data_IF_290844688893
#
_entry.id   IF_290844688893
#
_cell.length_a   1.000
_cell.length_b   1.000
_cell.length_c   1.000
_cell.angle_alpha   90.00
_cell.angle_beta   90.00
_cell.angle_gamma   90.00
#
_symmetry.space_group_name_H-M   'P 1'
#
loop_
_entity.id
_entity.type
_entity.pdbx_description
1 polymer ?
#
# COMPACT_ATOMS: atom_id res chain seq x y z
N UNK A 1 33.93 -17.42 36.02
CA UNK A 1 33.46 -16.39 35.11
C UNK A 1 32.86 -14.66 35.88
N UNK A 2 33.53 -14.48 37.08
CA UNK A 2 33.28 -13.28 38.55
C UNK A 2 32.21 -12.14 37.24
N UNK A 3 31.01 -11.78 37.41
CA UNK A 3 31.21 -10.75 37.30
C UNK A 3 31.50 -9.58 37.94
N UNK A 4 31.91 -8.07 37.78
CA UNK A 4 33.04 -7.80 38.55
C UNK A 4 32.38 -6.23 38.89
N UNK A 5 31.25 -5.70 38.83
CA UNK A 5 30.41 -5.67 39.05
C UNK A 5 28.86 -5.69 38.87
N UNK A 6 27.84 -5.47 39.87
CA UNK A 6 26.51 -5.86 39.68
C UNK A 6 25.87 -4.83 38.53
N UNK A 7 26.25 -3.68 38.58
CA UNK A 7 26.19 -2.33 37.38
C UNK A 7 26.49 -2.87 36.16
N UNK A 8 27.55 -3.77 35.80
CA UNK A 8 28.19 -4.37 34.32
C UNK A 8 27.06 -5.66 34.16
N UNK A 9 26.70 -6.05 34.94
CA UNK A 9 25.19 -7.23 35.39
C UNK A 9 24.10 -6.48 34.68
N UNK A 10 23.68 -5.38 34.87
CA UNK A 10 22.19 -4.90 34.71
C UNK A 10 22.95 -4.27 33.31
N UNK A 11 23.71 -3.68 33.26
CA UNK A 11 24.45 -2.93 31.73
C UNK A 11 24.03 -3.76 30.88
N UNK A 12 24.52 -5.09 31.06
CA UNK A 12 24.41 -5.84 29.50
C UNK A 12 23.42 -6.41 29.52
N UNK A 13 22.07 -6.69 30.97
CA UNK A 13 20.85 -7.15 30.82
C UNK A 13 20.13 -6.13 30.01
N UNK A 14 19.87 -4.71 30.54
CA UNK A 14 19.67 -3.51 29.65
C UNK A 14 19.98 -3.57 28.03
N UNK A 15 21.52 -3.53 27.85
CA UNK A 15 22.07 -3.69 27.27
C UNK A 15 21.21 -4.50 26.18
N UNK A 16 21.03 -5.89 26.50
CA UNK A 16 20.70 -6.86 25.40
C UNK A 16 19.12 -6.73 25.55
N UNK A 17 18.40 -6.39 26.02
CA UNK A 17 17.07 -5.39 25.55
C UNK A 17 17.39 -4.93 24.49
N UNK A 18 18.03 -3.56 25.07
CA UNK A 18 18.00 -2.82 23.93
C UNK A 18 18.28 -2.71 22.58
N UNK A 19 19.69 -3.85 22.53
CA UNK A 19 20.04 -4.78 21.42
C UNK A 19 18.79 -5.41 20.29
N UNK A 20 18.38 -6.27 21.16
CA UNK A 20 16.69 -7.06 20.82
C UNK A 20 15.80 -6.07 20.02
N UNK A 21 15.27 -5.05 21.06
CA UNK A 21 15.13 -4.20 20.79
C UNK A 21 14.91 -3.72 19.31
N UNK A 22 16.64 -2.80 19.24
CA UNK A 22 17.34 -2.28 18.15
C UNK A 22 16.80 -3.17 17.05
N UNK A 23 17.17 -4.37 16.83
CA UNK A 23 17.22 -5.67 16.10
C UNK A 23 15.81 -5.38 15.20
N UNK A 24 14.85 -5.58 16.85
CA UNK A 24 13.31 -5.81 16.19
C UNK A 24 12.54 -4.88 15.05
N UNK A 25 13.35 -3.38 16.03
CA UNK A 25 12.81 -2.16 15.11
C UNK A 25 13.43 -1.77 13.62
N UNK A 26 14.58 -2.26 13.54
CA UNK A 26 15.33 -2.38 12.21
C UNK A 26 14.90 -3.70 11.13
N UNK A 27 14.56 -4.56 11.76
CA UNK A 27 13.87 -5.40 10.92
C UNK A 27 12.96 -5.04 10.48
N UNK A 28 11.37 -4.60 11.20
CA UNK A 28 10.44 -3.71 10.99
C UNK A 28 10.09 -2.77 9.79
N UNK A 29 11.66 -1.65 9.81
CA UNK A 29 11.71 -0.46 9.49
C UNK A 29 12.26 -1.41 8.08
N UNK A 30 12.92 -2.45 7.92
CA UNK A 30 13.37 -3.32 6.56
C UNK A 30 12.08 -3.54 6.07
N UNK A 31 11.44 -4.21 6.43
CA UNK A 31 9.94 -4.93 6.31
C UNK A 31 9.33 -4.02 5.42
N UNK A 32 8.90 -2.41 6.16
CA UNK A 32 8.69 -1.55 5.57
C UNK A 32 8.86 -1.14 4.63
N UNK A 33 10.30 -0.99 4.17
CA UNK A 33 10.60 -0.46 2.96
C UNK A 33 10.67 -1.34 1.54
N UNK A 34 10.98 -2.66 2.47
CA UNK A 34 10.56 -3.88 1.35
C UNK A 34 8.54 -4.30 0.67
N UNK A 35 8.17 -4.19 2.03
CA UNK A 35 6.81 -3.93 1.88
C UNK A 35 6.12 -3.13 0.78
N UNK A 36 6.12 -2.00 0.94
CA UNK A 36 5.77 -0.85 0.19
C UNK A 36 6.22 -0.45 -0.83
N UNK A 37 8.18 -0.86 -0.72
CA UNK A 37 8.91 -0.76 -1.65
C UNK A 37 9.67 0.89 -1.82
N UNK A 38 9.48 1.63 -1.11
CA UNK A 38 9.84 3.13 -0.64
C UNK A 38 10.99 3.11 -1.38
N UNK A 39 10.99 4.08 -2.55
CA UNK A 39 12.17 5.06 -3.04
C UNK A 39 13.07 6.15 -2.23
N UNK A 40 13.67 5.88 -1.53
CA UNK A 40 14.79 7.25 -0.64
C UNK A 40 13.96 8.20 -0.25
N UNK A 41 13.89 9.04 -1.31
CA UNK A 41 12.68 9.72 -1.49
C UNK A 41 11.43 9.91 -0.42
N UNK A 42 10.83 9.10 -1.13
CA UNK A 42 9.57 8.55 -0.24
C UNK A 42 9.22 8.44 1.25
N UNK A 43 10.80 7.50 1.29
CA UNK A 43 10.52 6.95 2.99
C UNK A 43 10.79 8.25 3.71
N UNK A 44 12.05 9.33 3.01
CA UNK A 44 12.03 10.12 4.28
C UNK A 44 10.99 11.36 4.44
N UNK A 45 9.83 11.06 3.44
CA UNK A 45 8.77 11.91 3.40
C UNK A 45 7.31 11.17 4.03
N UNK A 46 7.79 10.15 4.50
CA UNK A 46 6.79 9.20 5.96
C UNK A 46 6.86 10.57 7.34
N UNK A 47 5.33 10.76 7.20
CA UNK A 47 4.95 11.51 8.46
C UNK A 47 5.92 10.93 10.10
N UNK A 48 6.50 10.13 10.16
CA UNK A 48 7.65 10.00 11.26
C UNK A 48 8.82 10.73 10.89
N UNK A 49 9.22 10.40 9.62
CA UNK A 49 10.46 11.28 9.59
C UNK A 49 10.18 13.55 9.16
N UNK A 50 9.23 13.42 8.48
CA UNK A 50 8.53 14.46 8.14
C UNK A 50 8.46 15.37 9.63
N UNK A 51 7.65 14.70 10.41
CA UNK A 51 7.73 15.56 11.86
C UNK A 51 8.71 15.60 12.55
N UNK A 52 9.99 14.17 12.52
CA UNK A 52 10.88 13.95 13.33
C UNK A 52 12.10 14.20 12.19
N UNK A 53 13.04 15.42 11.36
CA UNK A 53 13.80 15.62 10.85
C UNK A 53 15.08 15.06 10.89
N UNK A 54 15.68 14.86 12.60
CA UNK A 54 17.05 14.80 13.63
C UNK A 54 16.86 13.00 13.25
N UNK A 55 15.59 11.96 12.42
CA UNK A 55 15.97 10.77 12.82
C UNK A 55 16.19 10.53 11.07
N UNK A 56 16.05 11.13 10.46
CA UNK A 56 16.50 11.07 8.93
C UNK A 56 17.92 10.52 8.36
N UNK A 57 19.25 11.38 9.56
CA UNK A 57 20.49 9.95 9.60
C UNK A 57 20.33 8.25 9.63
N UNK A 58 19.31 8.21 10.34
CA UNK A 58 18.74 6.62 10.81
C UNK A 58 18.44 6.53 10.06
N UNK A 59 17.30 6.78 9.44
CA UNK A 59 16.47 6.15 7.92
C UNK A 59 17.21 5.78 6.77
N UNK A 60 17.92 7.15 6.63
CA UNK A 60 19.02 6.88 5.25
C UNK A 60 20.26 4.91 5.74
N UNK A 61 20.70 5.42 6.90
CA UNK A 61 21.28 3.88 7.37
C UNK A 61 20.35 2.38 7.14
N UNK A 62 19.47 2.56 7.47
CA UNK A 62 18.01 1.68 7.41
C UNK A 62 18.43 1.06 6.24
N UNK A 63 18.15 2.28 5.18
CA UNK A 63 17.87 2.56 3.58
C UNK A 63 18.56 1.59 3.00
N UNK A 64 19.70 2.09 3.46
CA UNK A 64 21.49 1.76 2.84
C UNK A 64 21.11 -0.25 3.00
N UNK A 65 20.89 -0.41 4.14
CA UNK A 65 20.94 -1.77 4.66
C UNK A 65 19.84 -2.57 4.36
N UNK A 66 18.94 -2.49 3.62
CA UNK A 66 17.51 -2.85 3.24
C UNK A 66 18.07 -3.11 1.12
N UNK A 67 18.76 -1.56 1.14
CA UNK A 67 19.31 -1.62 -0.18
C UNK A 67 20.47 -2.93 -0.61
N UNK A 68 21.61 -3.02 -0.10
CA UNK A 68 22.82 -3.82 0.64
C UNK A 68 22.06 -5.57 0.65
N UNK A 69 20.94 -5.71 0.98
CA UNK A 69 20.76 -6.75 1.66
C UNK A 69 19.33 -7.29 0.31
N UNK A 70 19.30 -6.39 -0.64
CA UNK A 70 18.80 -6.88 -1.79
C UNK A 70 17.24 -6.92 -1.58
N UNK A 71 16.64 -6.47 -0.89
CA UNK A 71 15.04 -6.12 -0.07
C UNK A 71 14.49 -5.25 -0.96
N UNK A 72 15.32 -4.44 -1.23
CA UNK A 72 14.79 -3.22 -2.14
C UNK A 72 14.58 -3.92 -3.68
N UNK A 73 12.78 -3.87 -3.43
CA UNK A 73 12.49 -3.84 -5.28
C UNK A 73 11.64 -2.16 -6.06
N UNK A 74 12.29 -1.48 -6.45
CA UNK A 74 12.17 -0.48 -6.64
C UNK A 74 12.12 -0.80 -8.39
N UNK A 75 10.70 -0.56 -8.68
CA UNK A 75 10.48 -0.99 -10.35
C UNK A 75 10.27 0.64 -10.38
N UNK A 76 10.93 0.75 -11.94
CA UNK A 76 10.90 1.83 -12.49
C UNK A 76 9.48 2.61 -12.98
N UNK A 77 8.88 1.72 -13.21
CA UNK A 77 7.65 1.83 -13.67
C UNK A 77 6.54 2.25 -12.92
N UNK A 78 6.56 1.54 -11.42
CA UNK A 78 5.70 1.81 -10.55
C UNK A 78 5.99 2.30 -9.88
N UNK A 79 5.47 3.57 -8.87
CA UNK A 79 5.88 3.86 -7.29
C UNK A 79 5.23 2.55 -6.39
N UNK A 80 5.69 3.24 -5.08
CA UNK A 80 5.20 2.22 -3.94
C UNK A 80 4.17 2.20 -3.85
N UNK A 81 3.07 3.02 -3.90
CA UNK A 81 1.27 3.42 -3.63
C UNK A 81 0.90 2.09 -5.17
N UNK A 82 1.64 2.27 -6.04
CA UNK A 82 0.92 1.27 -7.15
C UNK A 82 1.57 -0.36 -6.81
N UNK A 83 2.55 -0.35 -6.58
CA UNK A 83 3.14 -1.81 -5.91
C UNK A 83 1.98 -2.49 -4.95
N UNK A 84 1.72 -2.13 -3.56
CA UNK A 84 1.17 -1.95 -3.30
C UNK A 84 -0.48 -2.18 -3.28
N UNK A 85 -0.78 -1.74 -4.38
CA UNK A 85 -2.82 -1.98 -5.15
C UNK A 85 -1.93 -2.99 -5.94
N UNK A 86 -0.98 -2.85 -6.99
CA UNK A 86 -1.01 -4.37 -7.45
C UNK A 86 -0.38 -5.88 -6.78
N UNK A 87 0.02 -5.68 -5.52
CA UNK A 87 0.40 -6.79 -4.40
C UNK A 87 -0.86 -7.16 -3.92
N UNK A 88 -1.67 -6.59 -3.71
CA UNK A 88 -3.52 -6.35 -3.17
C UNK A 88 -4.38 -7.25 -4.28
N UNK A 89 -4.40 -6.52 -5.43
CA UNK A 89 -5.02 -6.98 -6.82
C UNK A 89 -4.29 -8.60 -6.64
N UNK A 90 -3.30 -9.15 -6.94
CA UNK A 90 -2.64 -10.26 -6.98
C UNK A 90 -3.22 -10.83 -5.85
N UNK A 91 -3.95 -10.70 -5.05
CA UNK A 91 -3.69 -11.66 -3.61
C UNK A 91 -5.26 -11.26 -3.30
N UNK A 92 -6.16 -10.35 -3.58
CA UNK A 92 -7.52 -9.84 -4.00
C UNK A 92 -8.64 -11.68 -4.13
N UNK A 93 -9.75 -12.14 -3.03
CA UNK A 93 -10.04 -12.96 -3.00
C UNK A 93 -11.89 -12.43 -3.15
N UNK A 94 -12.70 -13.43 -3.18
CA UNK A 94 -14.22 -12.42 -3.10
C UNK A 94 -14.57 -12.49 -1.80
N UNK A 95 -14.65 -10.75 -2.07
CA UNK A 95 -14.81 -10.50 -0.54
C UNK A 95 -16.42 -10.85 0.44
N UNK A 96 -17.33 -10.98 -0.69
CA UNK A 96 -18.98 -11.33 -0.24
C UNK A 96 -18.71 -13.09 -0.15
N UNK A 97 -18.21 -13.88 -1.01
CA UNK A 97 -18.28 -15.16 -0.72
C UNK A 97 -17.22 -15.62 -0.11
N UNK A 98 -16.08 -15.75 0.11
CA UNK A 98 -15.16 -15.78 1.00
C UNK A 98 -15.13 -15.16 2.43
N UNK A 99 -15.37 -13.63 2.32
CA UNK A 99 -15.38 -13.39 3.60
C UNK A 99 -16.40 -12.75 4.36
N UNK A 100 -18.06 -13.42 3.77
CA UNK A 100 -19.35 -12.58 4.07
C UNK A 100 -19.81 -10.94 4.19
N UNK A 101 -18.55 -10.40 3.47
CA UNK A 101 -19.30 -8.96 3.22
C UNK A 101 -20.28 -8.98 2.98
N UNK A 102 -21.16 -7.78 3.31
CA UNK A 102 -22.23 -7.36 2.80
C UNK A 102 -21.77 -6.71 1.52
N UNK A 103 -23.01 -7.09 0.49
CA UNK A 103 -22.49 -6.73 -1.08
C UNK A 103 -22.49 -4.95 -1.37
N UNK A 104 -22.95 -4.19 -0.31
CA UNK A 104 -23.08 -2.67 0.07
C UNK A 104 -21.67 -2.83 0.18
N UNK A 105 -20.87 -2.94 0.72
CA UNK A 105 -19.48 -2.71 1.63
C UNK A 105 -18.38 -3.54 0.34
N UNK A 106 -18.40 -4.27 -0.13
CA UNK A 106 -17.94 -4.57 -0.49
C UNK A 106 -17.03 -3.98 -2.25
N UNK A 107 -16.35 -3.17 -1.67
CA UNK A 107 -15.92 -2.34 -2.81
C UNK A 107 -14.40 -2.16 -2.92
N UNK A 108 -13.44 -1.81 -4.11
CA UNK A 108 -12.24 -1.49 -4.08
C UNK A 108 -12.08 -0.54 -4.75
N UNK A 109 -11.58 0.70 -4.38
CA UNK A 109 -11.02 1.55 -4.83
C UNK A 109 -9.66 2.23 -5.57
N UNK A 110 -9.37 2.30 -6.88
CA UNK A 110 -7.96 2.66 -7.20
C UNK A 110 -8.22 3.90 -8.17
N UNK A 111 -6.79 4.95 -7.83
CA UNK A 111 -6.80 5.59 -8.62
C UNK A 111 -6.46 5.35 -10.20
N UNK A 112 -7.12 6.40 -10.87
CA UNK A 112 -6.76 5.64 -12.26
C UNK A 112 -5.68 5.88 -13.09
N UNK A 113 -4.79 6.66 -12.42
CA UNK A 113 -3.51 6.50 -12.77
C UNK A 113 -2.51 4.74 -12.58
N UNK A 114 -2.90 5.16 -11.28
CA UNK A 114 -2.53 4.05 -10.87
C UNK A 114 -2.73 2.51 -11.74
N UNK A 115 -4.07 2.52 -12.24
CA UNK A 115 -4.47 1.31 -12.92
C UNK A 115 -4.08 1.68 -14.01
N UNK A 116 -3.68 2.74 -14.77
CA UNK A 116 -2.75 2.79 -16.23
C UNK A 116 -1.41 2.36 -16.03
N UNK A 117 -0.40 2.53 -15.08
CA UNK A 117 0.41 1.92 -14.75
C UNK A 117 0.63 0.81 -13.75
N UNK A 118 -0.15 -0.10 -13.32
CA UNK A 118 -0.31 -1.14 -13.36
C UNK A 118 -1.15 -2.49 -14.43
N UNK A 119 -1.63 -1.61 -15.64
CA UNK A 119 -2.47 -2.04 -16.72
C UNK A 119 -3.92 -1.90 -16.37
N UNK A 120 -4.81 -0.97 -17.05
CA UNK A 120 -6.02 -1.45 -16.41
C UNK A 120 -6.74 -2.29 -17.05
N UNK A 121 -6.46 -3.14 -17.73
CA UNK A 121 -7.58 -4.41 -17.99
C UNK A 121 -6.75 -5.56 -17.38
N UNK A 122 -5.61 -5.20 -16.83
CA UNK A 122 -5.07 -6.26 -15.89
C UNK A 122 -5.68 -6.13 -14.56
N UNK A 123 -5.68 -4.83 -14.39
CA UNK A 123 -6.71 -4.69 -13.12
C UNK A 123 -7.76 -5.04 -12.93
N UNK A 124 -9.12 -4.64 -14.29
CA UNK A 124 -10.15 -4.58 -13.84
C UNK A 124 -10.17 -6.55 -14.49
N UNK A 125 -9.69 -6.90 -15.09
CA UNK A 125 -9.47 -8.78 -14.79
C UNK A 125 -9.68 -8.96 -13.16
N UNK A 126 -8.70 -8.64 -12.61
CA UNK A 126 -8.50 -9.38 -11.10
C UNK A 126 -9.72 -8.82 -10.35
N UNK A 127 -10.43 -7.60 -10.41
CA UNK A 127 -11.58 -7.41 -9.99
C UNK A 127 -12.68 -8.64 -10.17
N UNK A 128 -12.70 -8.51 -11.33
CA UNK A 128 -14.02 -9.15 -12.08
C UNK A 128 -13.49 -11.09 -11.88
N UNK A 129 -12.49 -11.52 -11.25
CA UNK A 129 -11.97 -13.00 -11.09
C UNK A 129 -12.49 -13.22 -9.00
N UNK A 130 -12.36 -11.63 -8.68
CA UNK A 130 -12.99 -11.44 -7.37
C UNK A 130 -14.18 -11.34 -7.18
N UNK A 131 -15.47 -11.33 -8.43
CA UNK A 131 -16.29 -11.31 -8.24
C UNK A 131 -16.90 -9.54 -8.13
N UNK A 132 -16.02 -8.73 -7.87
CA UNK A 132 -16.53 -7.10 -8.28
C UNK A 132 -17.10 -6.95 -9.53
N UNK A 133 -17.91 -6.18 -10.12
CA UNK A 133 -17.80 -5.51 -11.25
C UNK A 133 -16.94 -4.41 -11.77
N UNK A 134 -16.12 -3.93 -12.37
CA UNK A 134 -15.50 -2.83 -12.55
C UNK A 134 -15.88 -1.89 -13.22
N UNK A 135 -15.98 -0.40 -12.34
CA UNK A 135 -16.71 1.00 -13.00
C UNK A 135 -15.21 1.91 -13.15
N UNK A 136 -15.46 2.57 -13.80
CA UNK A 136 -14.76 3.97 -14.32
C UNK A 136 -15.63 5.52 -13.38
N UNK A 137 -15.61 5.55 -12.36
CA UNK A 137 -16.04 6.62 -11.68
C UNK A 137 -15.37 7.75 -11.56
N UNK A 138 -15.99 8.85 -11.62
CA UNK A 138 -15.09 10.39 -11.48
C UNK A 138 -15.65 10.51 -9.77
N UNK A 139 -14.26 11.09 -9.70
CA UNK A 139 -14.66 11.93 -8.29
C UNK A 139 -14.24 13.40 -8.09
N UNK A 140 -14.47 13.79 -7.06
CA UNK A 140 -14.51 15.35 -7.01
C UNK A 140 -12.77 15.50 -6.94
N UNK A 141 -11.59 14.61 -6.73
CA UNK A 141 -10.75 14.72 -7.33
C UNK A 141 -10.12 13.43 -7.73
N UNK A 142 -10.40 13.49 -9.33
CA UNK A 142 -9.39 13.14 -10.28
C UNK A 142 -10.62 11.53 -10.48
N UNK A 143 -10.15 10.95 -11.31
CA UNK A 143 -10.76 9.63 -12.01
C UNK A 143 -10.36 8.30 -11.25
N UNK A 144 -11.27 7.09 -10.99
CA UNK A 144 -10.68 5.97 -9.98
C UNK A 144 -11.37 4.61 -10.75
N UNK A 145 -10.73 3.72 -11.44
CA UNK A 145 -11.17 2.59 -11.37
C UNK A 145 -11.63 1.69 -9.97
N UNK A 146 -13.05 1.49 -10.08
CA UNK A 146 -13.87 0.94 -8.57
C UNK A 146 -14.34 -0.53 -8.84
N UNK A 147 -13.83 -1.13 -8.58
CA UNK A 147 -14.41 -2.66 -8.37
C UNK A 147 -15.44 -2.84 -7.55
N UNK A 148 -16.80 -2.59 -7.62
CA UNK A 148 -17.95 -3.16 -6.76
C UNK A 148 -18.89 -3.93 -6.67
N UNK A 149 -19.20 -4.95 -5.71
CA UNK A 149 -20.52 -5.59 -5.66
C UNK A 149 -21.61 -5.44 -6.15
N UNK A 150 -22.57 -4.47 -5.73
CA UNK A 150 -23.24 -3.47 -5.91
C UNK A 150 -23.08 -2.16 -6.75
N UNK A 151 -24.25 -1.10 -6.94
CA UNK A 151 -24.31 -0.17 -7.26
C UNK A 151 -24.52 0.73 -6.07
N UNK A 152 -25.22 0.21 -5.37
CA UNK A 152 -25.57 0.59 -3.85
C UNK A 152 -24.37 0.83 -2.73
N UNK A 153 -23.19 0.37 -3.20
CA UNK A 153 -22.03 0.43 -2.76
C UNK A 153 -21.85 2.06 -2.94
N UNK A 154 -21.71 2.61 -3.91
CA UNK A 154 -21.87 4.37 -4.38
C UNK A 154 -21.96 4.70 -2.87
N UNK A 155 -23.89 5.00 -2.66
CA UNK A 155 -24.37 5.42 -1.72
C UNK A 155 -23.44 5.46 0.25
N UNK A 156 -23.39 4.11 0.33
CA UNK A 156 -22.21 4.17 1.31
C UNK A 156 -21.05 5.08 1.38
N UNK A 157 -20.14 4.62 0.14
CA UNK A 157 -19.40 5.22 -0.03
C UNK A 157 -18.99 7.14 -0.06
N UNK A 158 -20.21 7.92 -0.88
CA UNK A 158 -20.62 9.07 -0.66
C UNK A 158 -21.15 9.67 0.43
N UNK A 159 -21.28 8.54 1.76
CA UNK A 159 -21.54 9.54 2.76
C UNK A 159 -20.19 9.55 3.64
N UNK A 160 -19.53 8.71 3.16
CA UNK A 160 -18.19 9.06 3.83
C UNK A 160 -17.44 11.07 3.32
N UNK A 161 -17.27 11.50 4.25
CA UNK A 161 -16.58 13.15 3.89
C UNK A 161 -15.30 13.23 3.03
N UNK A 162 -14.55 11.76 2.63
CA UNK A 162 -13.33 11.80 2.36
C UNK A 162 -13.36 11.65 0.72
N UNK A 163 -14.22 10.43 0.21
CA UNK A 163 -14.68 9.91 -1.33
C UNK A 163 -16.36 10.21 -1.44
N UNK A 164 -15.83 11.34 -2.33
CA UNK A 164 -16.80 11.77 -3.19
C UNK A 164 -16.98 10.72 -4.84
N UNK A 165 -17.72 9.70 -5.07
CA UNK A 165 -18.01 9.19 -6.50
C UNK A 165 -19.32 10.20 -7.19
N UNK A 166 -18.94 10.56 -8.14
CA UNK A 166 -19.79 11.94 -8.78
C UNK A 166 -20.62 10.81 -10.10
N UNK A 167 -19.88 10.14 -11.08
CA UNK A 167 -19.97 9.60 -12.05
C UNK A 167 -19.27 8.00 -11.73
N UNK A 168 -20.39 7.11 -12.62
CA UNK A 168 -19.55 5.55 -12.43
C UNK A 168 -20.15 5.13 -13.66
N UNK A 169 -19.48 4.96 -14.28
CA UNK A 169 -19.81 3.91 -15.71
C UNK A 169 -19.42 2.45 -15.52
N UNK A 170 -20.11 1.38 -15.74
CA UNK A 170 -18.90 0.28 -16.46
C UNK A 170 -17.93 0.33 -17.12
N UNK A 171 -16.97 -0.13 -16.76
CA UNK A 171 -15.61 -0.33 -17.65
C UNK A 171 -16.00 -0.48 -18.98
N UNK A 172 -16.55 -1.95 -19.23
CA UNK A 172 -17.25 -2.32 -20.54
C UNK A 172 -18.14 -1.85 -21.39
N UNK A 173 -18.81 -0.55 -20.72
CA UNK A 173 -19.22 0.50 -21.32
C UNK A 173 -18.46 1.60 -22.27
N UNK A 174 -17.30 2.24 -21.82
CA UNK A 174 -16.42 2.89 -21.59
C UNK A 174 -15.41 2.37 -23.12
N UNK A 175 -15.22 1.29 -23.34
CA UNK A 175 -14.73 0.29 -24.21
C UNK A 175 -13.07 0.63 -24.24
N UNK A 176 -12.76 -0.56 -24.56
CA UNK A 176 -11.01 -0.62 -23.96
C UNK A 176 -9.81 -0.22 -24.62
N UNK A 177 -10.39 0.73 -26.04
CA UNK A 177 -9.87 1.54 -27.16
C UNK A 177 -9.61 3.09 -27.12
N UNK A 178 -10.22 3.72 -26.19
CA UNK A 178 -9.93 5.00 -25.88
C UNK A 178 -9.01 5.21 -25.07
N UNK A 179 -7.82 4.36 -24.62
CA UNK A 179 -7.67 5.15 -23.33
C UNK A 179 -5.81 3.76 -23.15
N UNK A 180 -4.89 4.04 -24.40
CA UNK A 180 -3.70 3.87 -24.57
C UNK A 180 -3.13 4.95 -25.65
N UNK A 181 -1.79 5.04 -25.53
CA UNK A 181 -1.12 6.58 -25.89
C UNK A 181 -0.53 5.96 -27.57
N UNK A 182 -0.91 6.91 -28.24
CA UNK A 182 -0.54 6.89 -29.45
C UNK A 182 1.14 7.69 -29.31
#
# INVERSE_FOLDING_TARGET
>A
MEFRSFAEYELKRYARGLWSSLRRTLRHEVDIIRGYGYTLGEYLQEPAFKRRPYLKPAALLVYGIARLKGVYRYDRGLNNQDLVIYKVLQRIRDPVKELGANESYAVTIIPYDTALRIGLSWAAGRLRSAGLRPYLCERTRGTALVGMRSPSAIEVINESVYLKLVHCEPLEEVGEGRLGPS
#
